data_IF_116811744719
#
_entry.id   IF_116811744719
#
_cell.length_a   1.000
_cell.length_b   1.000
_cell.length_c   1.000
_cell.angle_alpha   90.00
_cell.angle_beta   90.00
_cell.angle_gamma   90.00
#
_symmetry.space_group_name_H-M   'P 1'
#
loop_
_entity.id
_entity.type
_entity.pdbx_description
1 polymer ?
#
# COMPACT_ATOMS: atom_id res chain seq x y z
N UNK A 1 -12.71 52.48 -3.12
CA UNK A 1 -12.88 51.28 -3.54
C UNK A 1 -12.51 50.14 -2.80
N UNK A 2 -13.73 49.63 -2.14
CA UNK A 2 -13.57 48.48 -0.98
C UNK A 2 -13.44 47.16 -1.54
N UNK A 3 -12.34 46.63 -1.47
CA UNK A 3 -12.35 45.04 -1.54
C UNK A 3 -12.90 44.22 -0.71
N UNK A 4 -14.33 43.94 -1.60
CA UNK A 4 -15.30 42.89 -0.83
C UNK A 4 -14.58 41.25 -1.02
N UNK A 5 -14.07 40.85 -0.05
CA UNK A 5 -13.52 39.39 0.17
C UNK A 5 -14.67 39.00 0.03
N UNK A 6 -14.62 38.15 -1.04
CA UNK A 6 -16.22 36.94 -1.02
C UNK A 6 -15.65 35.78 -0.44
N UNK A 7 -16.42 35.21 0.59
CA UNK A 7 -17.17 34.29 0.96
C UNK A 7 -15.70 32.85 0.79
N UNK A 8 -15.49 33.03 2.35
CA UNK A 8 -15.89 31.53 3.06
C UNK A 8 -16.61 30.75 2.80
N UNK A 9 -16.52 30.09 1.59
CA UNK A 9 -17.40 28.69 1.49
C UNK A 9 -17.33 27.97 2.46
N UNK A 10 -18.32 27.46 3.72
CA UNK A 10 -18.64 26.65 4.33
C UNK A 10 -18.45 25.48 3.40
N UNK A 11 -17.17 24.49 3.90
CA UNK A 11 -17.04 22.97 2.55
C UNK A 11 -17.87 22.65 3.32
N UNK A 12 -18.72 22.05 2.68
CA UNK A 12 -19.88 20.88 3.28
C UNK A 12 -18.96 19.54 3.38
N UNK A 13 -19.71 18.56 4.11
CA UNK A 13 -19.31 17.31 4.69
C UNK A 13 -18.74 16.26 3.49
N UNK A 14 -19.27 16.35 2.55
CA UNK A 14 -19.01 15.39 1.08
C UNK A 14 -17.81 16.34 0.63
N UNK A 15 -17.47 17.36 0.37
CA UNK A 15 -16.33 17.72 0.13
C UNK A 15 -14.95 17.15 0.75
N UNK A 16 -15.11 17.60 2.30
CA UNK A 16 -14.32 16.79 2.98
C UNK A 16 -14.29 15.64 2.71
N UNK A 17 -15.26 14.44 3.04
CA UNK A 17 -15.00 13.57 2.66
C UNK A 17 -14.53 13.20 1.36
N UNK A 18 -14.58 13.53 0.43
CA UNK A 18 -14.14 13.51 -0.96
C UNK A 18 -12.77 14.24 -1.05
N UNK A 19 -12.03 14.96 -0.04
CA UNK A 19 -10.57 15.20 -0.05
C UNK A 19 -9.86 13.93 0.64
N UNK A 20 -10.52 13.42 1.71
CA UNK A 20 -9.86 12.63 2.52
C UNK A 20 -9.88 11.25 1.38
N UNK A 21 -10.91 11.33 1.14
CA UNK A 21 -10.60 9.90 -0.44
C UNK A 21 -9.79 10.07 -1.10
N UNK A 22 -9.37 10.84 -1.76
CA UNK A 22 -8.62 11.81 -2.71
C UNK A 22 -6.60 11.27 -2.20
N UNK A 23 -6.56 11.77 -0.58
CA UNK A 23 -5.19 12.03 -0.16
C UNK A 23 -5.05 9.89 -0.45
N UNK A 24 -5.87 8.95 -0.12
CA UNK A 24 -6.06 8.07 -0.27
C UNK A 24 -6.50 7.04 -1.69
N UNK A 25 -6.97 7.82 -2.62
CA UNK A 25 -7.54 6.88 -4.06
C UNK A 25 -6.29 5.54 -4.39
N UNK A 26 -5.03 6.32 -4.72
CA UNK A 26 -4.45 5.08 -5.49
C UNK A 26 -3.99 4.27 -4.53
N UNK A 27 -4.21 4.56 -3.28
CA UNK A 27 -3.79 3.33 -2.33
C UNK A 27 -4.61 2.25 -1.54
N UNK A 28 -6.18 2.79 -2.08
CA UNK A 28 -7.18 1.56 -1.58
C UNK A 28 -6.71 0.33 -2.41
N UNK A 29 -6.66 0.59 -3.71
CA UNK A 29 -6.34 -0.71 -4.33
C UNK A 29 -4.89 -1.49 -3.84
N UNK A 30 -3.80 -1.05 -3.66
CA UNK A 30 -2.64 -1.29 -3.66
C UNK A 30 -2.24 -1.40 -1.96
N UNK A 31 -3.21 -1.58 -0.91
CA UNK A 31 -2.55 -1.25 0.68
C UNK A 31 -4.32 -1.75 0.96
N UNK A 32 -5.36 -0.74 1.33
CA UNK A 32 -6.59 -1.42 2.01
C UNK A 32 -7.29 -2.54 1.76
N UNK A 33 -7.49 -2.40 0.82
CA UNK A 33 -8.21 -3.63 0.15
C UNK A 33 -7.28 -4.64 0.23
N UNK A 34 -6.39 -4.80 -0.80
CA UNK A 34 -5.58 -6.17 -0.57
C UNK A 34 -5.05 -6.66 1.22
N UNK A 35 -4.68 -5.78 2.12
CA UNK A 35 -4.67 -6.03 3.72
C UNK A 35 -5.62 -6.05 4.28
N UNK A 36 -6.73 -5.78 4.13
CA UNK A 36 -7.86 -5.87 4.97
C UNK A 36 -8.76 -7.69 4.44
N UNK A 37 -8.65 -7.67 2.90
CA UNK A 37 -9.45 -8.83 2.67
C UNK A 37 -8.00 -9.93 3.11
N UNK A 38 -7.31 -9.96 3.30
CA UNK A 38 -5.78 -10.71 3.88
C UNK A 38 -6.30 -10.98 5.18
N UNK A 39 -6.22 -10.27 5.83
CA UNK A 39 -6.83 -10.14 7.10
C UNK A 39 -7.81 -11.05 7.50
N UNK A 40 -9.22 -10.82 6.56
CA UNK A 40 -10.46 -11.77 6.49
C UNK A 40 -10.37 -13.13 6.20
N UNK A 41 -9.37 -13.24 5.10
CA UNK A 41 -9.54 -14.53 4.73
C UNK A 41 -8.79 -15.56 5.43
N UNK A 42 -7.78 -15.02 6.36
CA UNK A 42 -6.44 -15.96 7.28
C UNK A 42 -7.59 -16.23 8.60
N UNK A 43 -8.38 -14.88 9.05
CA UNK A 43 -9.04 -15.86 10.18
C UNK A 43 -10.21 -16.83 10.44
N UNK A 44 -10.29 -17.52 11.20
CA UNK A 44 -10.86 -18.75 11.56
C UNK A 44 -12.43 -18.08 11.49
N UNK A 45 -12.90 -17.07 12.51
CA UNK A 45 -13.63 -16.97 12.55
C UNK A 45 -14.27 -14.98 11.70
N UNK A 46 -15.03 -15.42 11.19
CA UNK A 46 -15.07 -14.04 10.31
C UNK A 46 -16.60 -12.78 10.43
N UNK A 47 -16.04 -12.27 11.77
CA UNK A 47 -16.82 -11.21 11.88
C UNK A 47 -17.32 -9.79 11.47
N UNK A 48 -18.22 -9.87 10.95
CA UNK A 48 -18.44 -8.74 10.02
C UNK A 48 -18.14 -7.00 10.61
N UNK A 49 -18.35 -7.24 12.11
CA UNK A 49 -17.66 -5.81 13.00
C UNK A 49 -15.96 -6.18 13.22
N UNK A 50 -15.27 -6.75 13.61
CA UNK A 50 -14.56 -6.90 13.51
C UNK A 50 -13.32 -6.76 12.20
N UNK A 51 -14.22 -6.80 10.81
CA UNK A 51 -13.51 -6.40 9.71
C UNK A 51 -13.97 -5.01 9.55
N UNK A 52 -14.84 -4.95 9.61
CA UNK A 52 -14.93 -3.07 9.83
C UNK A 52 -14.10 -2.61 10.65
N UNK A 53 -13.86 -2.42 11.47
CA UNK A 53 -12.91 -2.06 12.78
C UNK A 53 -11.61 -2.05 12.45
N UNK A 54 -11.14 -3.55 11.45
CA UNK A 54 -9.72 -3.77 11.15
C UNK A 54 -9.54 -2.34 9.81
N UNK A 55 -10.80 -2.51 8.90
CA UNK A 55 -10.73 -1.60 7.47
C UNK A 55 -10.58 -0.05 7.94
N UNK A 56 -11.56 0.20 8.62
CA UNK A 56 -11.11 1.66 9.41
C UNK A 56 -9.74 1.60 10.19
N UNK A 57 -9.29 0.77 10.46
CA UNK A 57 -7.87 1.15 11.44
C UNK A 57 -6.62 1.15 10.40
N UNK A 58 -6.69 0.62 9.33
CA UNK A 58 -5.95 0.19 7.96
C UNK A 58 -5.89 1.97 7.29
N UNK A 59 -7.49 1.96 7.38
CA UNK A 59 -7.64 3.29 6.45
C UNK A 59 -6.94 4.65 6.85
N UNK A 60 -7.30 4.80 8.47
CA UNK A 60 -6.79 5.70 9.30
C UNK A 60 -5.27 5.87 8.76
N UNK A 61 -4.70 4.78 9.39
CA UNK A 61 -3.03 4.87 9.40
C UNK A 61 -2.87 4.91 7.81
N UNK A 62 -3.05 4.07 7.06
CA UNK A 62 -3.02 5.19 5.50
C UNK A 62 -3.46 6.37 5.20
N UNK A 63 -4.28 6.90 5.47
CA UNK A 63 -4.42 8.66 5.93
C UNK A 63 -3.41 9.21 6.00
N UNK A 64 -3.04 8.94 7.63
CA UNK A 64 -1.94 9.64 8.18
C UNK A 64 -0.50 9.33 7.33
N UNK A 65 -0.08 8.05 6.78
CA UNK A 65 1.07 8.37 5.82
C UNK A 65 0.57 9.07 4.69
N UNK A 66 -0.42 8.88 3.52
CA UNK A 66 -0.39 9.63 2.57
C UNK A 66 -1.14 11.34 3.04
N UNK A 67 -1.29 12.16 4.17
CA UNK A 67 -1.29 13.34 4.36
C UNK A 67 0.07 13.20 4.28
N UNK A 68 0.84 12.77 5.55
CA UNK A 68 2.54 13.22 5.71
C UNK A 68 2.99 13.62 4.92
N UNK A 69 3.42 12.33 3.76
CA UNK A 69 3.85 12.15 2.08
C UNK A 69 3.60 13.16 1.35
N UNK A 70 2.38 13.38 0.99
CA UNK A 70 2.19 14.74 -0.13
C UNK A 70 1.87 15.73 0.86
N UNK A 71 2.12 16.30 1.92
CA UNK A 71 1.95 17.44 2.40
C UNK A 71 3.99 17.51 2.62
N UNK A 72 4.84 16.83 2.71
CA UNK A 72 6.22 17.29 2.15
C UNK A 72 6.79 17.25 0.69
N UNK A 73 6.11 16.31 -0.14
CA UNK A 73 6.42 16.29 -1.78
C UNK A 73 5.58 16.73 -2.75
N UNK A 74 5.15 17.91 -2.53
CA UNK A 74 3.81 18.48 -3.39
C UNK A 74 4.13 18.69 -4.93
N UNK A 75 5.55 18.61 -5.01
CA UNK A 75 6.13 18.94 -5.99
C UNK A 75 6.04 17.43 -7.31
N UNK A 76 6.09 16.39 -6.71
CA UNK A 76 6.47 15.43 -6.81
C UNK A 76 5.13 15.09 -7.38
N UNK A 77 3.85 15.03 -6.53
CA UNK A 77 2.72 15.20 -6.95
C UNK A 77 2.19 15.54 -7.98
N UNK A 78 2.54 17.06 -8.13
CA UNK A 78 2.52 17.93 -9.06
C UNK A 78 2.41 17.28 -11.02
N UNK A 79 3.29 16.60 -10.66
CA UNK A 79 3.42 15.59 -11.91
C UNK A 79 3.19 14.32 -12.05
N UNK A 80 3.27 13.40 -11.01
CA UNK A 80 2.87 12.59 -11.08
C UNK A 80 0.81 12.24 -11.08
N UNK A 81 0.62 12.96 -9.94
CA UNK A 81 -0.34 12.60 -9.66
C UNK A 81 -1.57 13.99 -9.55
N UNK A 82 -1.33 14.56 -10.34
CA UNK A 82 -2.29 16.26 -10.29
C UNK A 82 -3.40 16.29 -9.93
N UNK A 83 -4.46 15.38 -9.65
CA UNK A 83 -5.67 15.12 -9.22
C UNK A 83 -5.38 14.99 -7.72
N UNK A 84 -4.26 15.02 -6.83
CA UNK A 84 -4.20 14.62 -5.23
C UNK A 84 -4.51 16.15 -4.89
N UNK A 85 -5.08 16.01 -3.35
CA UNK A 85 -5.49 17.22 -2.70
C UNK A 85 -5.38 18.36 -2.89
N UNK A 86 -3.61 18.25 -2.79
CA UNK A 86 -2.79 19.53 -2.45
C UNK A 86 -2.54 20.18 -3.80
N UNK A 87 -2.19 18.91 -5.11
CA UNK A 87 -1.79 19.93 -5.89
C UNK A 87 -3.36 20.33 -6.95
N UNK A 88 -4.24 19.62 -7.04
CA UNK A 88 -5.40 19.96 -7.23
C UNK A 88 -5.97 21.34 -6.30
N UNK A 89 -5.76 21.99 -5.49
CA UNK A 89 -5.67 22.95 -4.70
C UNK A 89 -7.10 22.87 -4.03
N UNK A 90 -7.33 21.67 -3.13
CA UNK A 90 -8.40 21.44 -1.74
C UNK A 90 -8.35 21.66 -0.89
N UNK A 91 -7.07 21.62 -0.69
CA UNK A 91 -6.87 21.97 0.64
C UNK A 91 -5.04 22.50 0.98
N UNK A 92 -4.93 23.21 1.20
CA UNK A 92 -3.32 24.12 1.71
C UNK A 92 -2.40 22.93 2.00
N UNK A 93 -0.97 23.79 1.97
CA UNK A 93 0.02 22.24 2.45
C UNK A 93 -0.18 22.90 3.89
N UNK A 94 -0.59 23.82 4.84
CA UNK A 94 -0.53 24.33 5.82
C UNK A 94 -1.81 23.47 6.92
N UNK A 95 -2.91 23.32 6.10
CA UNK A 95 -3.84 22.50 6.46
C UNK A 95 -3.38 20.69 6.86
N UNK A 96 -2.87 20.04 5.38
CA UNK A 96 -2.25 18.96 5.65
C UNK A 96 -1.14 18.93 6.00
N UNK A 97 -0.44 19.11 6.74
CA UNK A 97 0.20 19.30 7.63
C UNK A 97 -0.56 19.40 9.02
N UNK A 98 -1.20 20.52 9.58
CA UNK A 98 -2.24 20.30 10.38
C UNK A 98 -3.10 18.70 10.58
N UNK A 99 -3.00 18.51 9.75
CA UNK A 99 -4.19 16.90 9.62
C UNK A 99 -3.39 16.08 9.71
N UNK A 100 -2.02 16.10 9.17
CA UNK A 100 -0.92 15.07 9.85
C UNK A 100 -1.04 14.43 10.89
N UNK A 101 -0.81 15.74 11.64
CA UNK A 101 -0.10 15.75 13.20
C UNK A 101 -1.66 15.48 13.56
N UNK A 102 -2.53 15.77 13.94
CA UNK A 102 -4.15 15.70 14.64
C UNK A 102 -4.56 14.17 14.18
N UNK A 103 -3.99 13.46 13.19
CA UNK A 103 -3.97 11.97 12.81
C UNK A 103 -3.04 11.24 13.39
N UNK A 104 -1.78 11.46 13.73
CA UNK A 104 -1.18 10.80 14.69
C UNK A 104 -1.60 10.24 15.87
N UNK A 105 -2.10 11.62 17.03
CA UNK A 105 -2.72 10.66 18.09
C UNK A 105 -3.84 10.20 17.97
N UNK A 106 -4.79 10.61 16.99
CA UNK A 106 -5.94 9.19 16.57
C UNK A 106 -5.98 8.07 16.21
N UNK A 107 -4.83 7.69 15.34
CA UNK A 107 -4.76 6.77 15.50
C UNK A 107 -4.09 5.52 16.40
N UNK A 108 -2.95 6.42 16.94
CA UNK A 108 -2.65 5.51 18.43
C UNK A 108 -3.82 5.77 19.62
N UNK A 109 -4.49 6.52 19.40
CA UNK A 109 -6.21 6.46 20.26
C UNK A 109 -6.56 5.12 20.16
N UNK A 110 -7.01 5.07 18.12
CA UNK A 110 -7.95 3.79 18.00
C UNK A 110 -7.00 2.82 17.90
N UNK A 111 -5.45 2.44 18.21
CA UNK A 111 -5.04 1.20 18.32
C UNK A 111 -5.07 0.90 19.51
N UNK A 112 -5.28 1.75 20.37
CA UNK A 112 -5.50 1.08 22.07
C UNK A 112 -6.40 0.61 22.55
N UNK A 113 -7.66 1.76 21.68
CA UNK A 113 -8.95 1.17 21.94
C UNK A 113 -9.24 -0.32 21.48
N UNK A 114 -8.19 -0.56 20.34
CA UNK A 114 -8.26 -1.93 19.51
C UNK A 114 -7.37 -3.16 20.25
N UNK A 115 -6.88 -2.83 21.03
CA UNK A 115 -5.70 -4.00 21.77
C UNK A 115 -4.27 -4.27 21.01
N UNK A 116 -4.05 -3.00 19.80
CA UNK A 116 -2.78 -3.62 18.93
C UNK A 116 -2.02 -2.07 19.16
N UNK A 117 -2.33 -1.75 20.26
CA UNK A 117 -1.58 -0.44 20.73
C UNK A 117 0.38 -0.55 19.86
N UNK A 118 0.70 -1.87 20.46
CA UNK A 118 2.17 -1.47 19.69
C UNK A 118 2.59 -1.49 18.99
N UNK A 119 2.05 -1.92 17.82
CA UNK A 119 1.54 -2.11 16.46
C UNK A 119 1.48 -0.90 15.49
N UNK A 120 0.44 -0.18 16.22
CA UNK A 120 -0.07 1.65 16.13
C UNK A 120 1.64 1.90 16.63
N UNK A 121 2.38 1.92 17.49
CA UNK A 121 3.47 2.48 17.79
C UNK A 121 4.18 2.34 16.62
N UNK A 122 4.83 0.98 16.24
CA UNK A 122 5.66 0.70 15.34
C UNK A 122 5.06 1.10 13.92
N UNK A 123 3.96 1.42 13.52
CA UNK A 123 3.73 2.35 11.97
C UNK A 123 3.90 3.28 12.40
N UNK A 124 3.16 4.21 13.23
CA UNK A 124 3.98 5.47 13.95
C UNK A 124 5.38 5.79 13.16
N UNK A 125 5.70 5.27 14.17
CA UNK A 125 7.55 5.12 13.73
C UNK A 125 8.08 5.46 12.36
N UNK A 126 7.46 3.55 11.83
CA UNK A 126 7.45 3.88 10.47
C UNK A 126 7.53 5.08 9.50
N UNK A 127 6.33 5.30 9.70
CA UNK A 127 5.91 7.11 8.84
C UNK A 127 6.45 7.95 9.51
N UNK A 128 6.72 7.89 10.23
CA UNK A 128 8.15 8.99 10.91
C UNK A 128 9.51 8.77 10.48
N UNK A 129 10.09 7.92 9.83
CA UNK A 129 11.17 7.47 9.74
C UNK A 129 11.45 7.66 8.08
N UNK A 130 10.17 6.94 7.49
CA UNK A 130 9.87 6.90 5.89
C UNK A 130 9.52 8.39 5.71
N UNK A 131 8.90 9.43 6.16
CA UNK A 131 8.76 10.78 5.82
C UNK A 131 10.18 11.59 6.22
N UNK A 132 9.75 12.26 7.51
CA UNK A 132 10.52 13.18 8.45
C UNK A 132 12.24 12.83 7.93
N UNK A 133 12.49 11.50 7.60
CA UNK A 133 13.86 11.23 7.96
C UNK A 133 14.23 10.94 6.96
N UNK A 134 13.43 11.20 5.96
CA UNK A 134 13.45 10.83 4.26
C UNK A 134 14.20 9.43 3.62
N UNK A 135 14.42 8.52 4.98
CA UNK A 135 14.34 6.99 4.25
C UNK A 135 13.58 6.50 3.19
N UNK A 136 12.48 7.29 2.63
CA UNK A 136 11.88 6.75 1.47
C UNK A 136 12.83 7.11 0.21
N UNK A 137 13.79 8.21 0.85
CA UNK A 137 14.88 9.00 -0.79
C UNK A 137 15.91 7.93 -1.00
N UNK A 138 16.60 6.83 -0.59
CA UNK A 138 17.26 5.72 -0.87
C UNK A 138 16.57 4.35 -1.02
N UNK A 139 16.72 3.36 -2.97
CA UNK A 139 16.19 2.62 -2.82
C UNK A 139 15.82 1.67 -1.84
N UNK A 140 17.06 1.28 -1.00
CA UNK A 140 17.14 -0.15 -0.43
C UNK A 140 16.34 0.47 0.98
N UNK A 141 16.41 1.21 1.64
CA UNK A 141 15.54 1.62 2.85
C UNK A 141 14.18 2.36 2.39
N UNK A 142 13.53 2.41 1.16
CA UNK A 142 12.29 2.60 0.75
C UNK A 142 11.59 1.08 0.67
N UNK A 143 12.42 0.70 0.00
CA UNK A 143 11.82 -1.22 0.07
C UNK A 143 11.89 -1.81 1.56
N UNK A 144 13.20 -1.83 1.65
CA UNK A 144 12.80 -2.17 3.46
C UNK A 144 11.51 -1.68 4.71
N UNK A 145 11.88 -0.27 4.60
CA UNK A 145 10.70 0.12 5.19
C UNK A 145 9.17 -0.06 4.25
N UNK A 146 8.82 0.04 2.94
CA UNK A 146 7.68 -0.16 2.39
C UNK A 146 7.15 -1.98 2.82
N UNK A 147 7.90 -2.88 2.98
CA UNK A 147 7.94 -4.06 3.47
C UNK A 147 7.67 -4.41 4.91
N UNK A 148 8.35 -3.89 5.99
CA UNK A 148 8.02 -3.67 7.03
C UNK A 148 6.62 -2.69 6.95
N UNK A 149 6.74 -1.95 6.46
CA UNK A 149 4.81 -1.11 6.54
C UNK A 149 4.13 -2.45 6.01
N UNK A 150 3.95 -2.76 5.20
CA UNK A 150 2.75 -3.94 4.94
C UNK A 150 3.03 -5.14 6.09
N UNK A 151 4.02 -5.60 6.01
CA UNK A 151 4.00 -6.40 7.36
C UNK A 151 3.44 -5.98 8.69
N UNK A 152 3.82 -4.93 9.18
CA UNK A 152 2.94 -4.77 10.29
C UNK A 152 1.36 -4.07 9.99
N UNK A 153 1.38 -4.05 8.79
CA UNK A 153 -0.42 -3.07 8.16
C UNK A 153 -1.58 -4.92 8.25
N UNK A 154 -0.39 -5.49 7.60
CA UNK A 154 -0.69 -7.14 7.79
C UNK A 154 -1.34 -7.46 9.22
N UNK A 155 -0.05 -7.25 10.03
CA UNK A 155 -0.49 -7.88 11.65
C UNK A 155 -1.75 -7.62 12.50
N UNK A 156 -1.55 -5.52 12.19
CA UNK A 156 -2.25 -4.93 12.85
C UNK A 156 -4.04 -5.59 12.43
N UNK A 157 -4.02 -5.61 11.17
CA UNK A 157 -5.47 -6.05 10.78
C UNK A 157 -5.99 -7.19 10.97
N UNK A 158 -5.09 -7.98 10.97
CA UNK A 158 -5.10 -9.59 11.29
C UNK A 158 -5.81 -9.60 12.70
N UNK A 159 -4.73 -9.12 13.60
CA UNK A 159 -4.83 -9.10 15.50
C UNK A 159 -6.20 -7.95 15.56
N UNK A 160 -6.63 -7.41 14.83
CA UNK A 160 -7.76 -6.69 15.27
C UNK A 160 -9.07 -7.53 14.62
N UNK A 161 -9.51 -8.13 13.62
CA UNK A 161 -10.30 -9.19 12.99
C UNK A 161 -10.14 -10.76 13.92
N UNK A 162 -9.16 -11.00 14.22
CA UNK A 162 -9.11 -12.12 14.84
C UNK A 162 -9.69 -11.65 16.75
N UNK A 163 -9.86 -10.07 16.84
CA UNK A 163 -9.79 -10.05 18.51
C UNK A 163 -11.56 -10.62 18.90
N UNK A 164 -12.02 -11.70 18.78
CA UNK A 164 -12.86 -12.33 19.21
C UNK A 164 -12.65 -13.93 19.45
N UNK A 165 -11.66 -14.08 18.80
CA UNK A 165 -11.40 -15.62 19.17
C UNK A 165 -9.57 -15.75 19.74
N UNK A 166 -9.50 -16.95 20.61
CA UNK A 166 -8.40 -17.92 21.06
C UNK A 166 -7.75 -18.41 20.37
N UNK A 167 -8.08 -18.84 19.13
CA UNK A 167 -7.49 -19.50 18.46
C UNK A 167 -6.30 -19.01 17.49
N UNK A 168 -4.43 -19.34 17.20
CA UNK A 168 -4.05 -18.80 16.60
C UNK A 168 -4.44 -19.28 14.98
N UNK A 169 -3.01 -18.05 14.35
CA UNK A 169 -3.53 -18.29 12.55
C UNK A 169 -2.96 -20.10 12.53
N UNK A 170 -3.38 -20.65 11.42
CA UNK A 170 -2.99 -21.47 10.94
C UNK A 170 -1.71 -21.41 10.06
N UNK A 171 -0.44 -22.19 10.42
CA UNK A 171 0.61 -22.61 9.60
C UNK A 171 0.55 -22.11 8.14
N UNK A 172 -0.10 -22.23 7.46
CA UNK A 172 -0.55 -22.05 5.98
C UNK A 172 -0.83 -20.53 6.07
N UNK A 173 -1.86 -19.95 6.57
CA UNK A 173 -1.74 -18.42 7.34
C UNK A 173 -0.41 -17.49 7.34
N UNK A 174 0.35 -18.47 8.57
CA UNK A 174 1.96 -17.69 8.60
C UNK A 174 2.62 -17.56 7.58
N UNK A 175 2.18 -18.71 7.38
CA UNK A 175 3.63 -18.98 5.75
C UNK A 175 3.21 -17.95 4.41
N UNK A 176 2.03 -17.60 4.30
CA UNK A 176 1.16 -16.62 3.23
C UNK A 176 1.47 -15.20 3.83
N UNK A 177 1.51 -15.17 4.72
CA UNK A 177 1.90 -14.45 5.73
C UNK A 177 3.00 -13.47 5.65
N UNK A 178 4.37 -14.50 5.90
CA UNK A 178 5.82 -14.05 5.82
C UNK A 178 6.48 -14.29 4.05
N UNK A 179 5.61 -14.99 3.23
CA UNK A 179 5.32 -14.85 1.14
C UNK A 179 5.23 -13.17 0.99
N UNK A 180 4.28 -13.10 1.41
CA UNK A 180 3.96 -11.60 0.96
C UNK A 180 5.07 -10.43 1.43
N UNK A 181 5.17 -10.70 2.85
CA UNK A 181 6.40 -9.64 2.99
C UNK A 181 7.66 -9.85 1.90
N UNK A 182 8.12 -10.92 1.99
CA UNK A 182 9.47 -11.35 1.15
C UNK A 182 8.96 -11.18 -0.66
N UNK A 183 7.55 -11.39 -0.40
CA UNK A 183 6.81 -10.66 -2.61
C UNK A 183 7.16 -9.02 -1.93
N UNK A 184 6.70 -8.32 -0.85
CA UNK A 184 6.50 -6.89 -1.31
C UNK A 184 8.16 -6.55 -1.43
N UNK A 185 8.74 -7.35 -0.32
CA UNK A 185 10.41 -6.71 -0.20
C UNK A 185 11.20 -6.76 -1.61
N UNK A 186 10.75 -7.47 -2.48
CA UNK A 186 11.79 -7.68 -3.70
C UNK A 186 10.80 -7.51 -5.20
N UNK A 187 9.46 -6.83 -4.65
CA UNK A 187 8.99 -6.60 -5.94
C UNK A 187 7.85 -5.29 -6.29
N UNK A 188 8.34 -4.31 -4.57
CA UNK A 188 7.36 -3.31 -4.28
C UNK A 188 8.38 -1.62 -5.42
N UNK A 189 9.64 -1.94 -5.73
CA UNK A 189 10.14 -1.03 -6.65
C UNK A 189 8.85 -1.01 -7.92
N UNK A 190 8.15 -1.74 -8.45
CA UNK A 190 7.47 -2.23 -9.67
C UNK A 190 6.82 -0.49 -9.30
N UNK A 191 6.23 0.06 -8.78
CA UNK A 191 5.71 1.52 -8.74
C UNK A 191 6.68 2.44 -8.45
N UNK A 192 8.17 2.33 -8.78
CA UNK A 192 8.85 3.66 -8.44
C UNK A 192 9.38 3.68 -10.22
N UNK A 193 8.67 2.49 -11.40
CA UNK A 193 9.26 2.90 -12.41
C UNK A 193 8.00 4.13 -12.97
N UNK A 194 6.95 3.99 -12.59
CA UNK A 194 6.17 5.27 -13.16
C UNK A 194 5.92 6.55 -12.02
N UNK A 195 6.49 6.35 -11.19
CA UNK A 195 6.84 7.47 -10.32
C UNK A 195 8.14 8.32 -10.51
N UNK A 196 9.35 7.55 -11.49
CA UNK A 196 10.33 8.22 -11.89
C UNK A 196 10.73 9.38 -11.74
N UNK A 197 9.56 10.20 -12.93
CA UNK A 197 9.78 11.77 -12.97
C UNK A 197 10.11 12.60 -12.06
N UNK A 198 9.06 12.18 -10.82
CA UNK A 198 8.50 12.93 -9.84
C UNK A 198 9.74 12.59 -8.55
N UNK A 199 10.11 11.24 -8.63
CA UNK A 199 11.22 10.95 -7.96
C UNK A 199 12.96 11.31 -8.34
N UNK A 200 13.14 11.92 -9.92
CA UNK A 200 14.16 12.33 -10.16
C UNK A 200 14.17 13.96 -9.87
N UNK A 201 12.58 14.87 -10.21
CA UNK A 201 12.33 16.21 -9.01
C UNK A 201 12.73 16.39 -8.01
N UNK A 202 12.39 15.40 -7.04
CA UNK A 202 12.46 15.44 -5.66
C UNK A 202 14.08 14.65 -5.50
N UNK A 203 15.23 14.59 -6.25
CA UNK A 203 16.36 14.26 -5.92
C UNK A 203 16.57 12.53 -5.12
N UNK A 204 15.20 11.66 -5.36
CA UNK A 204 15.87 10.95 -4.84
C UNK A 204 16.17 9.46 -5.80
N UNK A 205 16.88 8.15 -4.94
CA UNK A 205 17.83 7.23 -5.47
C UNK A 205 17.03 5.87 -5.48
N UNK A 206 16.03 5.95 -6.33
CA UNK A 206 15.04 4.77 -6.76
C UNK A 206 15.98 3.43 -7.64
N UNK A 207 15.29 2.91 -7.39
CA UNK A 207 15.56 1.61 -8.49
C UNK A 207 15.82 1.90 -9.79
N UNK A 208 14.58 2.60 -10.57
CA UNK A 208 14.19 3.08 -11.82
C UNK A 208 15.72 4.20 -12.16
N UNK A 209 16.21 4.86 -10.96
CA UNK A 209 16.97 5.88 -11.30
C UNK A 209 18.48 5.04 -11.22
N UNK A 210 18.90 4.23 -9.99
CA UNK A 210 19.82 4.11 -9.90
C UNK A 210 20.36 2.92 -10.68
N UNK A 211 19.30 1.94 -11.29
CA UNK A 211 19.83 0.35 -11.49
C UNK A 211 18.89 0.46 -12.73
N UNK A 212 18.61 1.04 -13.52
CA UNK A 212 17.25 0.99 -14.36
C UNK A 212 16.88 -0.58 -15.15
N UNK A 213 18.52 -0.96 -15.56
CA UNK A 213 18.33 -2.04 -16.33
C UNK A 213 17.94 -3.51 -15.49
N UNK A 214 18.87 -3.32 -14.26
CA UNK A 214 19.00 -4.02 -12.91
C UNK A 214 17.06 -4.36 -12.61
N UNK A 215 16.72 -3.47 -11.91
CA UNK A 215 15.00 -2.93 -11.89
C UNK A 215 14.34 -4.29 -12.66
N UNK A 216 14.49 -3.79 -14.44
CA UNK A 216 13.57 -4.30 -14.87
C UNK A 216 14.20 -6.24 -14.94
N UNK A 217 15.17 -6.09 -14.81
CA UNK A 217 15.50 -7.65 -15.12
C UNK A 217 14.79 -8.60 -13.44
N UNK A 218 15.15 -7.55 -12.57
CA UNK A 218 14.71 -8.05 -11.45
C UNK A 218 12.81 -8.28 -11.41
N UNK A 219 12.18 -7.51 -12.36
CA UNK A 219 11.11 -7.55 -12.56
C UNK A 219 10.85 -8.95 -12.97
N UNK A 220 11.47 -9.38 -14.32
CA UNK A 220 11.65 -10.02 -15.21
C UNK A 220 11.13 -11.68 -14.65
N UNK A 221 12.17 -11.74 -13.56
CA UNK A 221 12.62 -12.98 -12.53
C UNK A 221 12.11 -13.26 -11.70
N UNK A 222 12.01 -12.36 -10.31
CA UNK A 222 10.83 -12.12 -9.55
C UNK A 222 9.35 -12.34 -9.65
N UNK A 223 8.84 -11.96 -10.56
CA UNK A 223 7.45 -12.32 -10.69
C UNK A 223 7.03 -13.86 -10.98
N UNK A 224 7.54 -14.24 -12.40
CA UNK A 224 7.74 -15.93 -11.76
C UNK A 224 8.57 -16.20 -11.10
N UNK A 225 9.37 -16.54 -10.65
CA UNK A 225 9.87 -17.23 -9.23
C UNK A 225 9.13 -17.10 -8.06
N UNK A 226 8.09 -16.15 -7.84
CA UNK A 226 6.85 -15.78 -6.79
C UNK A 226 5.95 -16.50 -6.99
N UNK A 227 5.36 -16.31 -8.48
CA UNK A 227 4.30 -17.25 -9.24
C UNK A 227 4.37 -18.67 -8.80
N UNK A 228 5.70 -19.33 -9.42
CA UNK A 228 5.91 -20.78 -9.18
C UNK A 228 6.05 -21.16 -7.50
N UNK A 229 7.18 -20.49 -6.61
CA UNK A 229 6.87 -20.35 -5.39
C UNK A 229 5.74 -20.83 -4.76
N UNK A 230 4.23 -19.74 -4.87
CA UNK A 230 3.31 -19.76 -4.55
C UNK A 230 1.96 -21.02 -4.87
N UNK A 231 2.57 -21.52 -6.70
CA UNK A 231 1.90 -22.34 -7.05
C UNK A 231 2.47 -23.77 -6.47
N UNK A 232 3.53 -23.90 -6.11
CA UNK A 232 4.69 -24.87 -5.59
C UNK A 232 4.10 -25.13 -3.84
N UNK A 233 4.24 -24.70 -2.92
CA UNK A 233 4.09 -24.06 -1.39
C UNK A 233 1.91 -24.71 -1.34
N UNK A 234 1.30 -24.23 -1.78
CA UNK A 234 -0.12 -24.16 -1.66
C UNK A 234 -0.47 -25.16 -2.55
N UNK A 235 -1.93 -25.63 -2.09
CA UNK A 235 -2.47 -26.54 -3.13
C UNK A 235 -3.65 -25.70 -3.56
N UNK A 236 -3.05 -25.23 -4.65
CA UNK A 236 -4.02 -24.24 -5.66
C UNK A 236 -4.74 -24.68 -6.53
N UNK A 237 -6.22 -24.62 -6.86
CA UNK A 237 -7.26 -25.13 -7.74
C UNK A 237 -6.28 -24.77 -9.47
N UNK A 238 -6.29 -25.74 -10.27
CA UNK A 238 -5.24 -25.75 -11.41
C UNK A 238 -5.41 -24.38 -12.41
N UNK A 239 -6.81 -24.11 -12.24
CA UNK A 239 -6.95 -22.79 -13.00
C UNK A 239 -6.46 -21.63 -12.30
N UNK A 240 -6.28 -21.20 -11.25
CA UNK A 240 -5.29 -20.55 -10.13
C UNK A 240 -4.01 -20.39 -10.55
N UNK A 241 -3.31 -21.74 -10.70
CA UNK A 241 -2.34 -21.64 -10.95
C UNK A 241 -1.89 -21.12 -12.18
N UNK A 242 -2.74 -21.33 -13.51
CA UNK A 242 -2.13 -21.51 -14.88
C UNK A 242 -2.28 -19.47 -14.71
N UNK A 243 -3.33 -18.88 -13.80
CA UNK A 243 -3.81 -17.49 -14.16
C UNK A 243 -2.70 -16.87 -13.30
N UNK A 244 -2.01 -17.09 -11.87
CA UNK A 244 -0.66 -17.04 -11.41
C UNK A 244 0.70 -16.85 -12.23
N UNK A 245 0.75 -18.02 -13.40
CA UNK A 245 1.88 -18.38 -13.49
C UNK A 245 1.65 -17.15 -15.04
N UNK A 246 0.83 -17.24 -15.92
CA UNK A 246 0.43 -16.43 -16.94
C UNK A 246 0.55 -14.95 -16.46
N UNK A 247 0.68 -14.67 -15.40
CA UNK A 247 0.10 -13.11 -15.17
C UNK A 247 1.47 -12.66 -14.90
N UNK A 248 2.27 -13.39 -14.08
CA UNK A 248 3.48 -13.57 -13.03
C UNK A 248 5.11 -13.29 -14.79
N UNK A 249 4.45 -14.31 -15.65
CA UNK A 249 5.27 -13.87 -16.79
C UNK A 249 5.02 -13.06 -17.67
N UNK A 250 3.68 -12.27 -17.57
CA UNK A 250 3.17 -11.76 -18.89
C UNK A 250 3.52 -9.90 -17.67
N UNK A 251 3.53 -10.01 -16.57
CA UNK A 251 3.86 -8.31 -16.33
C UNK A 251 5.19 -8.36 -16.21
N UNK A 252 5.81 -9.14 -15.12
CA UNK A 252 7.70 -9.72 -15.44
C UNK A 252 8.58 -9.16 -17.40
N UNK A 253 7.62 -9.74 -18.00
CA UNK A 253 7.82 -9.61 -19.58
C UNK A 253 7.40 -7.83 -20.08
N UNK A 254 6.50 -7.27 -19.58
CA UNK A 254 5.45 -5.84 -19.69
C UNK A 254 6.95 -5.40 -19.06
N UNK A 255 7.40 -5.42 -18.08
CA UNK A 255 8.59 -4.26 -17.01
C UNK A 255 9.56 -4.49 -17.88
N UNK A 256 9.79 -6.06 -18.60
CA UNK A 256 11.38 -6.25 -18.90
C UNK A 256 11.53 -5.28 -20.55
N UNK A 257 10.44 -5.38 -21.32
CA UNK A 257 10.48 -4.84 -22.77
C UNK A 257 9.78 -3.54 -23.01
N UNK A 258 8.57 -3.75 -22.42
CA UNK A 258 8.29 -1.85 -22.71
C UNK A 258 8.71 -0.94 -21.29
N UNK A 259 8.89 0.45 -22.20
CA UNK A 259 9.61 1.10 -21.03
C UNK A 259 9.43 2.59 -21.13
N UNK A 260 8.38 2.76 -21.84
CA UNK A 260 7.78 4.16 -22.01
C UNK A 260 6.75 4.15 -20.33
N UNK A 261 6.77 5.85 -19.80
CA UNK A 261 6.43 6.16 -19.04
C UNK A 261 4.85 5.51 -18.83
N UNK A 262 3.46 5.37 -20.01
CA UNK A 262 2.52 5.22 -19.92
C UNK A 262 2.35 3.44 -20.47
N UNK A 263 3.32 3.00 -20.74
CA UNK A 263 3.43 1.28 -20.44
C UNK A 263 3.87 1.03 -18.79
N UNK A 264 4.49 1.81 -17.99
CA UNK A 264 4.90 1.76 -17.34
C UNK A 264 3.85 1.80 -16.24
N UNK A 265 3.20 2.58 -15.98
CA UNK A 265 1.41 3.16 -15.44
C UNK A 265 0.65 1.37 -15.48
N UNK A 266 0.64 1.00 -16.39
CA UNK A 266 -0.08 0.04 -17.06
C UNK A 266 0.14 -1.04 -16.50
N UNK A 267 1.75 -0.98 -16.54
CA UNK A 267 2.54 -2.16 -15.76
C UNK A 267 2.45 -2.37 -14.59
N UNK A 268 2.30 -1.73 -13.85
CA UNK A 268 1.95 -1.25 -12.11
C UNK A 268 0.57 -1.41 -12.08
N UNK A 269 -0.25 -1.00 -12.16
CA UNK A 269 -1.47 -1.74 -12.47
C UNK A 269 -1.94 -2.91 -12.75
N UNK A 270 -0.89 -3.49 -13.41
CA UNK A 270 -1.31 -5.30 -13.51
C UNK A 270 -0.57 -5.91 -12.96
N UNK A 271 0.22 -5.39 -12.09
CA UNK A 271 1.33 -6.31 -10.72
C UNK A 271 0.65 -5.45 -9.30
N UNK A 272 -0.10 -4.62 -9.09
CA UNK A 272 -1.43 -4.55 -7.97
C UNK A 272 -2.50 -6.01 -8.35
N UNK A 273 -3.02 -6.62 -9.97
CA UNK A 273 -3.65 -7.02 -9.91
C UNK A 273 -2.77 -8.12 -9.47
N UNK A 274 -2.02 -8.81 -10.03
CA UNK A 274 -0.77 -9.98 -9.59
C UNK A 274 -0.91 -9.86 -8.12
N UNK A 275 -0.22 -8.77 -7.60
CA UNK A 275 0.16 -8.79 -5.90
C UNK A 275 -1.39 -9.41 -4.97
N UNK A 276 -2.21 -8.72 -5.47
CA UNK A 276 -3.59 -8.95 -4.65
C UNK A 276 -3.95 -10.42 -5.10
N UNK A 277 -3.69 -11.11 -5.97
CA UNK A 277 -4.36 -12.50 -6.18
C UNK A 277 -3.13 -13.18 -5.37
N UNK A 278 -2.02 -12.94 -6.00
CA UNK A 278 -0.49 -13.72 -4.80
C UNK A 278 -0.65 -13.38 -3.76
N UNK A 279 -1.43 -12.56 -2.48
CA UNK A 279 -1.56 -12.27 -1.22
C UNK A 279 -3.07 -13.41 -1.16
N UNK A 280 -3.81 -13.34 -1.51
CA UNK A 280 -5.36 -13.98 -1.23
C UNK A 280 -5.08 -15.56 -1.90
N UNK A 281 -4.22 -16.10 -3.04
CA UNK A 281 -4.28 -17.34 -3.24
C UNK A 281 -3.67 -18.25 -2.38
N UNK A 282 -3.01 -18.13 -1.59
CA UNK A 282 -2.49 -19.01 -0.12
C UNK A 282 -3.97 -19.42 0.56
N UNK A 283 -4.84 -18.62 0.51
CA UNK A 283 -6.25 -18.23 1.38
C UNK A 283 -7.24 -18.94 0.50
N UNK A 284 -7.28 -19.41 -0.28
CA UNK A 284 -7.96 -20.80 -1.40
C UNK A 284 -8.05 -22.07 -0.76
N UNK A 285 -8.78 -22.98 -0.33
CA UNK A 285 -8.68 -24.29 -0.40
C UNK A 285 -8.74 -24.76 -2.24
N UNK A 286 -8.24 -25.88 -2.35
CA UNK A 286 -8.64 -26.80 -3.58
C UNK A 286 -9.92 -27.70 -3.01
N UNK A 287 -10.16 -27.84 -1.78
CA UNK A 287 -11.20 -28.69 -1.13
C UNK A 287 -12.56 -27.64 -1.35
N UNK A 288 -12.73 -26.55 -1.83
CA UNK A 288 -14.05 -26.17 -2.27
C UNK A 288 -14.60 -27.05 -2.96
N UNK A 289 -16.05 -28.00 -2.75
CA UNK A 289 -16.54 -28.60 -3.74
C UNK A 289 -17.33 -27.79 -5.12
#
# INVERSE_FOLDING_TARGET
MTVHIRNTRLSSSPYHAYTLYLFTKSDMKTILFPITLFAWCTVPHRAIAAFAKAFIWTWLYLLQFCVSNQSLSPGEDLINKPWRPIPAGRVSIGNARLLRWILLPLCLLFSYTSGVFPVGVILALGIFLHNEMRLDSHWFTRNVLNAIGYAVFDAGATSITQSGSLSQLSPRALLAHYMSIFIVLTTIHAQDFQDEAGDRLEKRRTIPIVMPNGGRTSMLVALPVWSVSLCTLFPLPVWLRAVMLALGVWVGLRFYLLRDPAADKRSYLLYNVWLAIARIAPTIDSELP
#
